data_IF_426724826580
#
_entry.id   IF_426724826580
#
_cell.length_a   1.000
_cell.length_b   1.000
_cell.length_c   1.000
_cell.angle_alpha   90.00
_cell.angle_beta   90.00
_cell.angle_gamma   90.00
#
_symmetry.space_group_name_H-M   'P 1'
#
loop_
_entity.id
_entity.type
_entity.pdbx_description
1 polymer ?
#
# COMPACT_ATOMS: atom_id res chain seq x y z
N UNK A 1 1.90 -1.20 -13.87
CA UNK A 1 3.22 -1.58 -14.17
C UNK A 1 3.47 -0.19 -15.02
N UNK A 2 4.94 0.28 -14.94
CA UNK A 2 5.29 1.20 -15.71
C UNK A 2 6.15 1.14 -16.82
N UNK A 3 5.39 1.82 -17.89
CA UNK A 3 6.10 1.57 -19.17
C UNK A 3 6.55 2.72 -19.70
N UNK A 4 8.05 2.54 -19.77
CA UNK A 4 9.23 3.86 -20.46
C UNK A 4 10.09 3.20 -20.91
N UNK A 5 9.36 4.02 -22.48
CA UNK A 5 9.87 3.92 -23.78
C UNK A 5 10.06 4.93 -25.02
N UNK A 6 10.68 5.93 -24.88
CA UNK A 6 11.57 6.43 -25.54
C UNK A 6 10.83 7.84 -26.49
N UNK A 7 10.39 8.50 -25.54
CA UNK A 7 10.44 10.61 -26.32
C UNK A 7 9.00 10.60 -27.80
N UNK A 8 8.51 9.54 -28.40
CA UNK A 8 7.92 10.14 -29.35
C UNK A 8 5.95 9.45 -29.58
N UNK A 9 5.77 8.92 -28.36
CA UNK A 9 4.28 8.26 -27.92
C UNK A 9 4.03 8.98 -26.72
N UNK A 10 2.40 9.37 -26.64
CA UNK A 10 1.80 9.61 -25.49
C UNK A 10 1.64 8.47 -24.90
N UNK A 11 1.98 7.54 -24.48
CA UNK A 11 1.61 6.45 -24.31
C UNK A 11 1.72 6.82 -22.42
N UNK A 12 0.74 5.93 -21.70
CA UNK A 12 0.17 5.84 -20.30
C UNK A 12 1.43 5.53 -19.84
N UNK A 13 1.47 6.04 -18.53
CA UNK A 13 2.99 6.04 -17.56
C UNK A 13 2.57 4.47 -17.00
N UNK A 14 1.30 4.19 -16.98
CA UNK A 14 0.56 2.83 -16.03
C UNK A 14 -0.45 2.42 -16.83
N UNK A 15 -0.01 1.12 -17.18
CA UNK A 15 -1.16 0.25 -17.72
C UNK A 15 -2.16 -0.57 -16.49
N UNK A 16 -3.18 -0.76 -16.98
CA UNK A 16 -4.30 -1.49 -15.79
C UNK A 16 -3.92 -2.63 -15.70
N UNK A 17 -3.25 -3.71 -16.80
CA UNK A 17 -2.91 -4.59 -16.99
C UNK A 17 -2.12 -5.16 -15.73
N UNK A 18 -2.68 -6.29 -15.60
CA UNK A 18 -2.39 -7.21 -14.04
C UNK A 18 -0.59 -8.05 -14.48
N UNK A 19 -0.14 -7.93 -14.16
CA UNK A 19 1.59 -9.34 -14.10
C UNK A 19 0.88 -9.74 -13.15
N UNK A 20 0.91 -11.15 -13.33
CA UNK A 20 0.63 -12.39 -12.45
C UNK A 20 1.80 -12.83 -12.43
N UNK A 21 2.50 -13.43 -11.48
CA UNK A 21 3.43 -14.54 -11.04
C UNK A 21 2.74 -15.58 -10.16
N UNK A 22 2.51 -16.73 -10.68
CA UNK A 22 1.50 -17.54 -9.85
C UNK A 22 3.11 -18.86 -9.70
N UNK A 23 3.24 -19.18 -8.40
CA UNK A 23 4.07 -20.34 -8.25
C UNK A 23 3.43 -21.76 -7.28
N UNK A 24 3.41 -22.50 -7.52
CA UNK A 24 3.06 -23.73 -6.99
C UNK A 24 3.72 -24.82 -6.96
N UNK A 25 3.70 -26.02 -5.65
CA UNK A 25 4.21 -26.62 -5.27
C UNK A 25 3.68 -27.30 -3.87
N UNK A 26 3.49 -28.73 -3.61
CA UNK A 26 3.41 -29.48 -3.19
C UNK A 26 3.53 -29.05 -1.94
N UNK A 27 4.02 -28.28 -1.14
CA UNK A 27 4.10 -27.65 0.39
C UNK A 27 4.38 -26.24 0.68
N UNK A 28 3.46 -25.49 -0.24
CA UNK A 28 3.42 -23.81 -0.39
C UNK A 28 1.79 -23.93 0.12
N UNK A 29 1.88 -22.86 1.12
CA UNK A 29 0.70 -22.18 1.38
C UNK A 29 -0.16 -21.44 0.15
N UNK A 30 -1.72 -21.25 0.31
CA UNK A 30 -2.03 -20.95 -0.73
C UNK A 30 -2.31 -19.17 -0.49
N UNK A 31 -1.03 -18.57 -0.56
CA UNK A 31 -1.26 -16.77 -0.55
C UNK A 31 -1.20 -15.93 -2.09
N UNK A 32 -2.00 -15.11 -1.94
CA UNK A 32 -2.27 -14.26 -2.90
C UNK A 32 -1.74 -12.84 -2.52
N UNK A 33 -0.97 -12.20 -2.86
CA UNK A 33 -0.24 -10.90 -2.27
C UNK A 33 -0.64 -9.98 -3.84
N UNK A 34 -0.86 -8.71 -3.91
CA UNK A 34 -1.44 -7.30 -4.71
C UNK A 34 -0.27 -7.23 -4.49
N UNK A 35 0.43 -6.37 -5.47
CA UNK A 35 1.12 -5.25 -5.44
C UNK A 35 0.73 -3.65 -6.03
N UNK A 36 0.26 -2.60 -5.52
CA UNK A 36 -0.65 -1.87 -6.28
C UNK A 36 0.42 -0.65 -6.32
N UNK A 37 0.79 -0.22 -7.36
CA UNK A 37 1.75 1.51 -6.98
C UNK A 37 1.20 2.67 -6.13
N UNK A 38 2.16 2.51 -5.58
CA UNK A 38 2.20 3.71 -4.11
C UNK A 38 1.28 5.31 -5.17
N UNK A 39 0.49 5.91 -4.37
CA UNK A 39 -0.11 6.76 -4.29
C UNK A 39 1.05 8.33 -4.56
N UNK A 40 1.65 8.63 -5.52
CA UNK A 40 2.30 9.24 -5.60
C UNK A 40 1.74 10.89 -6.25
N UNK A 41 1.84 11.77 -5.66
CA UNK A 41 1.73 13.16 -6.04
C UNK A 41 1.26 13.63 -7.46
N UNK A 42 2.13 13.29 -8.32
CA UNK A 42 2.61 13.56 -9.84
C UNK A 42 1.63 13.03 -10.59
N UNK A 43 0.70 13.12 -11.15
CA UNK A 43 0.52 13.31 -12.59
C UNK A 43 -0.62 12.04 -13.51
N UNK A 44 -0.45 11.13 -12.32
CA UNK A 44 -1.07 9.12 -12.92
C UNK A 44 -1.95 9.02 -11.27
N UNK A 45 -1.92 10.47 -10.43
CA UNK A 45 -3.17 9.91 -9.46
C UNK A 45 -4.39 9.08 -9.66
N UNK A 46 -5.29 9.80 -10.56
CA UNK A 46 -6.86 9.15 -10.53
C UNK A 46 -6.57 7.80 -11.08
N UNK A 47 -5.98 7.38 -12.09
CA UNK A 47 -6.09 5.77 -12.17
C UNK A 47 -4.95 5.17 -11.27
N UNK A 48 -4.58 5.75 -10.67
CA UNK A 48 -4.13 4.78 -9.86
C UNK A 48 -4.55 4.91 -8.42
N UNK A 49 -5.59 5.33 -8.02
CA UNK A 49 -6.68 5.86 -6.89
C UNK A 49 -7.52 4.75 -7.54
N UNK A 50 -7.99 4.81 -8.52
CA UNK A 50 -9.19 4.07 -9.12
C UNK A 50 -8.68 2.44 -9.02
N UNK A 51 -7.49 2.25 -9.46
CA UNK A 51 -7.23 0.76 -9.13
C UNK A 51 -7.15 0.61 -7.96
N UNK A 52 -6.78 1.25 -6.89
CA UNK A 52 -6.45 0.71 -5.27
C UNK A 52 -7.84 0.57 -4.78
N UNK A 53 -9.00 1.73 -4.96
CA UNK A 53 -10.18 1.66 -4.64
C UNK A 53 -11.11 0.14 -5.25
N UNK A 54 -10.62 0.32 -6.27
CA UNK A 54 -11.29 -1.35 -6.81
C UNK A 54 -10.77 -2.60 -6.37
N UNK A 55 -9.51 -2.69 -6.09
CA UNK A 55 -9.04 -3.39 -4.71
C UNK A 55 -9.69 -3.85 -3.07
N UNK A 56 -9.87 -2.29 -2.71
CA UNK A 56 -9.66 -2.36 -1.56
C UNK A 56 -11.53 -2.70 -1.11
N UNK A 57 -12.17 -2.40 -2.42
CA UNK A 57 -13.74 -2.78 -2.21
C UNK A 57 -14.06 -3.75 -1.90
N UNK A 58 -12.68 -5.14 -2.38
CA UNK A 58 -13.33 -6.37 -2.40
C UNK A 58 -13.45 -6.63 -1.00
N UNK A 59 -14.29 -7.44 -0.14
CA UNK A 59 -14.37 -7.65 1.21
C UNK A 59 -13.39 -8.58 1.28
N UNK A 60 -12.92 -9.64 0.62
CA UNK A 60 -12.16 -10.98 0.89
C UNK A 60 -10.70 -10.12 0.79
N UNK A 61 -10.16 -8.92 0.41
CA UNK A 61 -9.24 -8.58 0.68
C UNK A 61 -8.58 -7.69 1.54
N UNK A 62 -7.50 -8.13 2.41
CA UNK A 62 -7.03 -7.80 3.60
C UNK A 62 -5.88 -6.66 3.28
N UNK A 63 -6.21 -5.72 3.87
CA UNK A 63 -5.90 -4.23 3.32
C UNK A 63 -4.08 -4.07 4.33
N UNK A 64 -3.06 -4.12 3.77
CA UNK A 64 -1.63 -3.92 4.52
C UNK A 64 -0.98 -2.63 4.13
N UNK A 65 -1.46 -1.74 5.40
CA UNK A 65 -0.84 -0.77 5.12
C UNK A 65 0.34 -0.14 6.07
N UNK A 66 1.06 -0.58 5.16
CA UNK A 66 2.84 -0.20 5.00
C UNK A 66 3.30 1.41 5.55
N UNK A 67 3.72 1.95 6.92
CA UNK A 67 4.02 2.85 7.07
C UNK A 67 5.26 2.89 7.49
N UNK A 68 6.51 3.41 7.03
CA UNK A 68 7.87 3.94 7.59
C UNK A 68 6.92 4.50 8.81
N UNK A 69 8.20 4.18 10.22
CA UNK A 69 8.31 4.24 11.19
C UNK A 69 8.58 5.75 11.82
N UNK A 70 9.67 6.42 11.02
CA UNK A 70 9.82 8.30 11.02
C UNK A 70 9.21 9.17 10.59
N UNK A 71 7.41 8.51 9.98
CA UNK A 71 6.64 9.37 9.43
C UNK A 71 5.55 9.35 10.05
N UNK A 72 4.85 10.31 10.51
CA UNK A 72 3.37 10.37 11.32
C UNK A 72 2.36 9.79 10.46
N UNK A 73 1.97 8.53 11.22
CA UNK A 73 0.86 7.31 10.21
C UNK A 73 -0.48 8.34 9.80
N UNK A 74 -0.82 9.45 10.91
CA UNK A 74 -1.73 10.00 10.36
C UNK A 74 -1.71 11.21 9.15
N UNK A 75 -0.56 11.25 8.70
CA UNK A 75 -0.26 11.86 7.21
C UNK A 75 -0.39 11.20 6.02
N UNK A 76 -0.65 10.22 5.59
CA UNK A 76 -0.36 9.04 4.55
C UNK A 76 -2.15 9.13 4.00
N UNK A 77 -2.04 9.58 2.79
CA UNK A 77 -3.57 8.96 2.14
C UNK A 77 -3.87 7.74 2.10
N UNK A 78 -2.92 7.27 2.03
CA UNK A 78 -3.42 5.96 2.50
C UNK A 78 -4.10 5.20 3.75
N UNK A 79 -3.77 5.63 5.04
CA UNK A 79 -4.74 5.28 5.95
C UNK A 79 -5.81 5.90 6.10
N UNK A 80 -6.07 7.38 5.49
CA UNK A 80 -7.69 7.78 4.90
C UNK A 80 -8.24 6.67 4.28
N UNK A 81 -7.67 6.26 3.04
CA UNK A 81 -8.57 5.66 2.26
C UNK A 81 -8.91 4.27 2.80
N UNK A 82 -7.97 3.70 3.56
CA UNK A 82 -8.23 2.65 4.20
C UNK A 82 -9.07 2.79 5.13
N UNK A 83 -9.06 3.90 6.01
CA UNK A 83 -10.34 4.01 7.12
C UNK A 83 -11.33 4.58 6.86
N UNK A 84 -11.54 5.23 5.53
CA UNK A 84 -12.73 5.06 4.38
C UNK A 84 -13.49 3.61 4.08
N UNK A 85 -12.79 3.13 3.35
CA UNK A 85 -12.98 1.52 2.89
C UNK A 85 -12.81 0.28 4.15
N UNK A 86 -12.50 0.68 5.43
CA UNK A 86 -13.03 -0.33 6.46
C UNK A 86 -12.65 0.24 7.68
N UNK A 87 -14.04 1.11 8.38
CA UNK A 87 -14.07 1.84 9.54
C UNK A 87 -13.83 1.20 11.04
N UNK A 88 -14.00 -0.06 11.11
CA UNK A 88 -14.08 -0.49 11.91
C UNK A 88 -12.67 -1.85 11.89
N UNK A 89 -11.83 -1.65 11.13
CA UNK A 89 -10.15 -1.64 10.92
C UNK A 89 -9.82 -3.61 11.01
N UNK A 90 -11.44 -3.91 10.57
CA UNK A 90 -11.60 -5.81 10.69
C UNK A 90 -10.43 -6.32 9.63
N UNK A 91 -10.14 -5.88 8.84
CA UNK A 91 -9.44 -6.25 7.78
C UNK A 91 -8.23 -5.24 7.00
N UNK A 92 -7.90 -4.43 8.36
CA UNK A 92 -6.67 -3.43 7.70
C UNK A 92 -5.89 -3.86 8.77
N UNK A 93 -4.30 -4.45 8.37
CA UNK A 93 -3.22 -4.59 9.15
C UNK A 93 -2.34 -3.35 8.62
N UNK A 94 -1.65 -2.84 10.14
CA UNK A 94 -1.30 -1.66 9.95
C UNK A 94 0.49 -2.25 10.58
N UNK A 95 1.94 -2.11 9.35
CA UNK A 95 2.84 -2.68 8.98
C UNK A 95 3.55 -1.58 9.61
N UNK A 96 4.26 -1.48 10.29
CA UNK A 96 5.36 -0.51 10.63
C UNK A 96 6.69 -0.62 9.82
N UNK A 97 7.64 -0.11 9.39
CA UNK A 97 8.50 -0.42 8.38
C UNK A 97 9.74 0.72 8.25
N UNK A 98 11.24 0.08 8.46
CA UNK A 98 12.00 1.36 8.37
C UNK A 98 12.42 1.63 9.84
N UNK A 99 12.69 0.93 10.67
CA UNK A 99 12.62 1.45 12.77
C UNK A 99 14.12 1.90 13.00
N UNK A 100 14.88 2.10 12.09
CA UNK A 100 15.99 2.23 11.67
C UNK A 100 16.17 3.88 11.51
N UNK A 101 15.54 4.27 10.92
CA UNK A 101 15.25 5.60 10.61
C UNK A 101 14.65 6.54 11.43
N UNK A 102 14.38 6.00 12.55
CA UNK A 102 13.56 6.63 13.97
C UNK A 102 14.81 7.31 14.60
N UNK A 103 13.96 9.17 14.80
CA UNK A 103 14.68 9.25 15.38
C UNK A 103 14.97 9.11 17.54
N UNK A 104 16.20 9.30 17.35
CA UNK A 104 16.50 9.00 18.76
C UNK A 104 15.72 10.33 19.73
N UNK A 105 14.75 9.77 20.39
CA UNK A 105 13.77 10.02 21.67
C UNK A 105 12.59 10.42 20.82
N UNK A 106 12.32 9.60 19.56
CA UNK A 106 11.15 9.16 19.24
C UNK A 106 9.85 7.99 19.39
N UNK A 107 11.34 6.78 19.55
CA UNK A 107 11.34 5.30 19.93
C UNK A 107 9.88 5.30 20.99
N UNK A 108 9.69 5.75 21.90
CA UNK A 108 8.51 5.49 22.67
C UNK A 108 7.33 5.93 21.94
N UNK A 109 7.31 6.99 21.20
CA UNK A 109 6.03 7.29 20.71
C UNK A 109 5.75 6.15 19.60
N UNK A 110 6.40 5.44 18.84
CA UNK A 110 6.20 4.47 18.00
C UNK A 110 6.07 2.96 18.44
N UNK A 111 6.72 2.51 20.08
CA UNK A 111 5.89 1.67 21.05
C UNK A 111 4.66 2.10 21.28
N UNK A 112 4.31 3.20 22.00
CA UNK A 112 2.71 3.57 22.04
C UNK A 112 2.03 3.35 20.58
N UNK A 113 2.31 3.91 19.97
CA UNK A 113 1.60 3.07 18.41
C UNK A 113 1.29 2.16 18.04
N UNK A 114 2.39 1.21 18.65
CA UNK A 114 1.99 -0.17 18.04
C UNK A 114 1.60 -1.19 19.23
N UNK A 115 1.22 -0.68 20.80
CA UNK A 115 1.07 -1.38 21.72
C UNK A 115 -0.82 -1.49 21.76
N UNK A 116 -1.03 -0.14 20.80
CA UNK A 116 -2.25 0.49 20.84
C UNK A 116 -2.69 1.12 21.96
N UNK A 117 -3.22 2.54 22.23
CA UNK A 117 -3.87 3.39 23.32
C UNK A 117 -4.75 2.25 23.76
#
# INVERSE_FOLDING_TARGET
MGLSTSARDKLPTFSSDVFRLETIGPMKNHLSVIDIPGLTSKSDSALVRDMVLNYMRNPRSIMLAVVPANVVIATQEIVEIARESDPDAIRTLKILTKPDLVDKGAEEKIIELVEGS
#
